data_IF_440409139166
#
_entry.id   IF_440409139166
#
_cell.length_a   1.000
_cell.length_b   1.000
_cell.length_c   1.000
_cell.angle_alpha   90.00
_cell.angle_beta   90.00
_cell.angle_gamma   90.00
#
_symmetry.space_group_name_H-M   'P 1'
#
loop_
_entity.id
_entity.type
_entity.pdbx_description
1 polymer ?
#
# COMPACT_ATOMS: atom_id res chain seq x y z
N UNK A 1 -22.84 19.12 -3.27
CA UNK A 1 -21.71 18.86 -3.26
C UNK A 1 -20.35 18.09 -3.51
N UNK A 2 -20.06 17.21 -4.42
CA UNK A 2 -19.68 15.63 -4.71
C UNK A 2 -18.40 16.41 -4.03
N UNK A 3 -18.14 15.12 -2.88
CA UNK A 3 -16.69 15.74 -2.55
C UNK A 3 -15.96 14.38 -3.14
N UNK A 4 -14.87 15.10 -4.23
CA UNK A 4 -13.85 14.51 -4.75
C UNK A 4 -13.13 13.94 -3.64
N UNK A 5 -12.84 12.77 -3.22
CA UNK A 5 -11.81 11.76 -2.59
C UNK A 5 -10.54 11.23 -3.22
N UNK A 6 -9.49 12.04 -2.52
CA UNK A 6 -8.44 11.97 -3.67
C UNK A 6 -7.40 10.25 -2.81
N UNK A 7 -6.88 9.59 -3.44
CA UNK A 7 -6.09 8.13 -2.53
C UNK A 7 -5.12 8.51 -2.95
N UNK A 8 -3.75 8.94 -2.29
CA UNK A 8 -2.13 9.16 -2.49
C UNK A 8 -1.42 7.89 -2.35
N UNK A 9 -1.09 7.05 -3.30
CA UNK A 9 -0.23 5.69 -3.16
C UNK A 9 1.15 6.34 -3.01
N UNK A 10 2.57 5.82 -2.26
CA UNK A 10 3.78 6.14 -2.21
C UNK A 10 4.06 4.20 -2.52
N UNK A 11 4.55 4.26 -3.90
CA UNK A 11 5.44 3.02 -4.35
C UNK A 11 6.63 3.26 -4.82
N UNK A 12 7.42 2.15 -4.59
CA UNK A 12 8.73 2.35 -4.87
C UNK A 12 9.11 2.38 -6.34
N UNK A 13 10.63 2.59 -7.19
CA UNK A 13 10.78 3.02 -8.29
C UNK A 13 10.46 2.16 -8.89
N UNK A 14 10.70 0.70 -8.65
CA UNK A 14 10.24 -0.67 -8.99
C UNK A 14 9.21 -1.41 -9.24
N UNK A 15 8.61 -1.03 -8.07
CA UNK A 15 6.67 -1.35 -7.87
C UNK A 15 6.00 -0.54 -9.29
N UNK A 16 6.22 0.86 -8.98
CA UNK A 16 6.17 1.82 -10.23
C UNK A 16 6.23 1.69 -11.80
N UNK A 17 7.23 0.92 -12.27
CA UNK A 17 7.59 -0.07 -13.68
C UNK A 17 6.49 -1.23 -13.94
N UNK A 18 6.88 -1.81 -12.60
CA UNK A 18 5.92 -3.15 -12.75
C UNK A 18 4.09 -2.58 -12.88
N UNK A 19 3.74 -1.40 -12.14
CA UNK A 19 2.73 -1.22 -12.63
C UNK A 19 2.43 -0.31 -13.76
N UNK A 20 2.81 0.77 -14.42
CA UNK A 20 2.89 0.76 -15.42
C UNK A 20 3.16 0.21 -16.68
N UNK A 21 4.02 -1.00 -16.41
CA UNK A 21 3.35 -2.56 -17.36
C UNK A 21 2.45 -3.12 -17.37
N UNK A 22 1.48 -3.49 -16.33
CA UNK A 22 0.59 -3.98 -16.06
C UNK A 22 -0.67 -3.03 -16.21
N UNK A 23 -0.83 -1.79 -16.37
CA UNK A 23 -1.73 -0.95 -16.72
C UNK A 23 -1.43 -0.87 -17.86
N UNK A 24 -0.07 -0.69 -19.09
CA UNK A 24 -0.85 -0.74 -20.47
C UNK A 24 -1.16 -2.22 -21.19
N UNK A 25 -0.54 -3.47 -20.37
CA UNK A 25 -0.93 -4.39 -21.01
C UNK A 25 -2.26 -4.92 -21.03
N UNK A 26 -2.74 -4.21 -19.78
CA UNK A 26 -4.65 -3.97 -19.66
C UNK A 26 -5.17 -2.88 -20.75
N UNK A 27 -4.74 -2.02 -21.33
CA UNK A 27 -5.09 -0.75 -21.96
C UNK A 27 -5.86 0.09 -21.27
N UNK A 28 -5.52 0.35 -19.95
CA UNK A 28 -5.56 1.24 -19.07
C UNK A 28 -5.04 2.02 -17.93
N UNK A 29 -5.33 2.80 -17.34
CA UNK A 29 -4.41 4.05 -16.75
C UNK A 29 -4.22 2.66 -15.40
N UNK A 30 -3.06 3.57 -14.82
CA UNK A 30 -2.66 2.91 -13.20
C UNK A 30 -4.16 3.51 -12.31
N UNK A 31 -4.08 4.80 -12.59
CA UNK A 31 -5.21 4.30 -11.06
C UNK A 31 -6.40 3.84 -11.55
N UNK A 32 -7.04 3.51 -12.64
CA UNK A 32 -8.14 2.47 -12.93
C UNK A 32 -7.72 1.23 -12.93
N UNK A 33 -6.62 0.79 -13.05
CA UNK A 33 -6.36 -0.61 -12.45
C UNK A 33 -6.15 -0.73 -11.32
N UNK A 34 -5.18 -0.05 -10.46
CA UNK A 34 -5.48 0.16 -8.93
C UNK A 34 -6.74 -0.05 -8.28
N UNK A 35 -7.54 0.64 -9.00
CA UNK A 35 -8.97 0.99 -8.19
C UNK A 35 -9.93 -0.15 -8.70
N UNK A 36 -9.80 -1.17 -10.03
CA UNK A 36 -10.38 -2.39 -9.93
C UNK A 36 -9.93 -3.60 -9.39
N UNK A 37 -8.44 -3.84 -9.69
CA UNK A 37 -7.76 -4.91 -8.63
C UNK A 37 -8.22 -4.36 -6.86
N UNK A 38 -8.41 -3.33 -6.59
CA UNK A 38 -8.69 -2.94 -5.28
C UNK A 38 -9.99 -3.92 -5.00
N UNK A 39 -10.70 -3.32 -5.95
CA UNK A 39 -12.57 -3.66 -5.68
C UNK A 39 -12.59 -4.98 -6.24
N UNK A 40 -12.17 -6.16 -6.71
CA UNK A 40 -11.84 -7.12 -7.14
C UNK A 40 -11.52 -7.70 -6.47
N UNK A 41 -10.35 -7.67 -5.17
CA UNK A 41 -9.86 -7.78 -4.28
C UNK A 41 -10.33 -7.67 -3.22
N UNK A 42 -10.97 -6.76 -2.66
CA UNK A 42 -12.67 -6.56 -1.71
C UNK A 42 -13.18 -7.55 -1.85
N UNK A 43 -14.22 -7.47 -2.63
CA UNK A 43 -15.55 -8.76 -3.17
C UNK A 43 -14.24 -9.92 -3.02
N UNK A 44 -13.41 -10.76 -3.31
CA UNK A 44 -12.48 -12.18 -3.16
C UNK A 44 -12.64 -11.68 -2.08
N UNK A 45 -12.56 -10.82 -0.83
CA UNK A 45 -12.14 -11.05 0.49
C UNK A 45 -13.74 -11.08 1.67
N UNK A 46 -14.66 -10.67 1.01
CA UNK A 46 -15.68 -10.57 1.55
C UNK A 46 -16.13 -11.91 1.44
N UNK A 47 -15.88 -12.03 0.16
CA UNK A 47 -16.55 -14.06 -0.41
C UNK A 47 -15.28 -14.76 0.57
N UNK A 48 -14.67 -14.63 0.90
CA UNK A 48 -13.49 -15.98 1.94
C UNK A 48 -14.58 -15.74 3.33
N UNK A 49 -14.88 -14.05 3.78
CA UNK A 49 -15.20 -13.63 5.18
C UNK A 49 -16.60 -14.61 5.52
N UNK A 50 -17.32 -14.26 4.63
CA UNK A 50 -18.61 -15.02 4.50
C UNK A 50 -18.87 -16.91 4.13
N UNK A 51 -17.55 -16.98 3.52
CA UNK A 51 -18.13 -18.26 3.30
C UNK A 51 -16.96 -19.42 4.68
N UNK A 52 -16.14 -18.75 5.26
CA UNK A 52 -15.11 -19.43 6.14
C UNK A 52 -15.41 -19.29 7.48
N UNK A 53 -15.68 -19.82 8.26
CA UNK A 53 -15.92 -20.35 9.77
C UNK A 53 -14.47 -20.47 10.29
N UNK A 54 -13.52 -20.60 10.02
CA UNK A 54 -12.37 -20.94 10.70
C UNK A 54 -11.14 -19.98 10.65
N UNK A 55 -10.45 -19.63 11.48
CA UNK A 55 -9.89 -19.18 11.94
C UNK A 55 -8.70 -18.90 11.29
N UNK A 56 -8.01 -18.69 10.06
CA UNK A 56 -7.05 -18.29 9.62
C UNK A 56 -6.42 -17.63 9.58
N UNK A 57 -5.67 -17.40 10.87
CA UNK A 57 -4.64 -16.39 11.23
C UNK A 57 -3.55 -16.10 9.67
N UNK A 58 -4.17 -14.76 9.00
CA UNK A 58 -2.88 -14.59 8.19
C UNK A 58 -1.71 -14.00 9.16
N UNK A 59 -1.26 -14.62 9.84
CA UNK A 59 -0.12 -13.79 10.67
C UNK A 59 1.20 -13.83 9.93
N UNK A 60 0.97 -13.24 8.15
CA UNK A 60 1.78 -12.67 7.79
C UNK A 60 2.64 -11.51 8.08
N UNK A 61 3.84 -11.25 8.92
CA UNK A 61 4.10 -9.46 9.76
C UNK A 61 3.81 -9.46 10.77
N UNK A 62 4.74 -9.75 11.38
CA UNK A 62 5.42 -9.39 12.82
C UNK A 62 5.68 -7.87 11.85
N UNK A 63 4.26 -7.00 12.54
CA UNK A 63 4.15 -5.13 11.52
C UNK A 63 5.59 -5.12 12.49
N UNK A 64 7.06 -5.06 12.37
CA UNK A 64 7.74 -3.98 12.73
C UNK A 64 6.88 -2.14 11.94
N UNK A 65 5.93 -2.12 12.79
CA UNK A 65 5.36 -0.70 12.57
C UNK A 65 6.41 -0.11 11.78
N UNK A 66 6.51 -0.04 10.16
CA UNK A 66 7.33 1.08 9.76
C UNK A 66 6.54 2.33 9.72
N UNK A 67 7.20 3.76 9.83
CA UNK A 67 7.11 4.49 9.34
C UNK A 67 7.56 5.52 8.20
N UNK A 68 7.27 6.32 7.20
CA UNK A 68 8.30 7.35 6.69
C UNK A 68 9.15 8.64 7.21
N UNK A 69 10.24 8.81 6.99
CA UNK A 69 10.86 10.02 7.05
C UNK A 69 9.71 11.23 6.39
N UNK A 70 9.29 12.10 7.29
CA UNK A 70 8.44 13.40 7.00
C UNK A 70 9.37 14.22 6.08
N UNK A 71 10.84 14.45 6.45
CA UNK A 71 11.74 15.31 5.36
C UNK A 71 12.05 14.16 4.37
N UNK A 72 12.96 13.35 4.26
CA UNK A 72 13.49 12.21 3.21
C UNK A 72 12.52 11.15 2.40
N UNK A 73 11.43 10.72 2.87
CA UNK A 73 10.56 10.04 2.43
C UNK A 73 11.32 8.37 2.47
N UNK A 74 12.26 8.02 3.66
CA UNK A 74 12.73 7.17 3.53
C UNK A 74 11.95 6.53 4.80
N UNK A 75 11.58 5.05 4.50
CA UNK A 75 11.36 3.57 5.44
C UNK A 75 12.06 3.87 6.54
N UNK A 76 11.54 4.03 7.95
CA UNK A 76 12.07 4.01 9.03
C UNK A 76 10.98 2.63 9.80
N UNK A 77 11.87 2.16 11.00
CA UNK A 77 11.12 1.71 11.88
C UNK A 77 10.54 2.22 12.81
N UNK A 78 9.66 1.79 13.64
CA UNK A 78 8.90 2.79 14.56
C UNK A 78 9.28 3.36 15.31
N UNK A 79 10.02 2.71 16.09
CA UNK A 79 11.09 2.85 17.17
C UNK A 79 12.37 3.38 17.09
N UNK A 80 12.35 3.65 15.55
CA UNK A 80 13.76 4.70 15.10
C UNK A 80 13.34 6.05 15.86
N UNK A 81 14.69 6.72 16.18
CA UNK A 81 14.37 7.82 16.69
C UNK A 81 15.18 8.95 16.19
N UNK A 82 15.73 8.58 14.89
CA UNK A 82 16.64 9.70 13.95
C UNK A 82 16.73 8.93 12.46
N UNK A 83 16.33 9.55 11.24
CA UNK A 83 16.07 8.93 10.25
C UNK A 83 17.61 8.78 9.81
N UNK A 84 17.96 7.16 9.44
CA UNK A 84 19.52 7.25 9.11
C UNK A 84 19.68 7.40 7.92
N UNK A 85 18.71 7.66 6.88
CA UNK A 85 19.20 8.12 5.61
C UNK A 85 19.72 9.98 5.69
N UNK A 86 18.91 10.65 6.65
CA UNK A 86 18.85 11.71 6.71
C UNK A 86 19.33 12.83 7.72
N UNK A 87 18.82 12.00 8.90
CA UNK A 87 19.81 12.47 10.25
C UNK A 87 18.37 12.84 11.47
N UNK A 88 17.32 13.30 10.33
CA UNK A 88 16.49 14.23 10.92
C UNK A 88 15.79 13.33 12.37
N UNK A 89 15.79 13.81 12.63
CA UNK A 89 14.72 13.16 14.07
C UNK A 89 13.13 13.31 14.15
N UNK A 90 12.73 12.11 14.74
CA UNK A 90 11.74 11.30 14.05
C UNK A 90 10.48 11.66 15.13
N UNK A 91 10.74 11.97 16.69
CA UNK A 91 9.82 12.74 17.17
C UNK A 91 9.33 14.26 16.84
#
# INVERSE_FOLDING_TARGET
>A
MSKDQFITIRVSSEEKKLLKQLAKENDVTISKYILHTAKETAAAINFIKENSADNTQLSFFDKSKTKFCRVCGSELTIDSSFCARCGTRTE
#
